data_IF_092406799332
#
_entry.id   IF_092406799332
#
_cell.length_a   1.000
_cell.length_b   1.000
_cell.length_c   1.000
_cell.angle_alpha   90.00
_cell.angle_beta   90.00
_cell.angle_gamma   90.00
#
_symmetry.space_group_name_H-M   'P 1'
#
loop_
_entity.id
_entity.type
_entity.pdbx_description
1 polymer ?
#
# COMPACT_ATOMS: atom_id res chain seq x y z
N UNK A 1 -10.68 -59.81 36.24
CA UNK A 1 -9.80 -59.02 35.74
C UNK A 1 -9.94 -57.39 35.28
N UNK A 2 -9.32 -56.96 36.66
CA UNK A 2 -9.76 -56.02 37.12
C UNK A 2 -8.89 -54.72 36.42
N UNK A 3 -9.41 -53.56 35.38
CA UNK A 3 -8.85 -52.74 34.41
C UNK A 3 -8.82 -51.45 35.47
N UNK A 4 -7.72 -51.28 36.43
CA UNK A 4 -7.36 -50.07 36.78
C UNK A 4 -7.49 -48.60 35.79
N UNK A 5 -8.93 -48.22 36.00
CA UNK A 5 -9.13 -46.77 35.37
C UNK A 5 -8.33 -45.67 35.91
N UNK A 6 -7.19 -45.62 34.83
CA UNK A 6 -6.52 -44.01 34.98
C UNK A 6 -7.36 -42.77 35.74
N UNK A 7 -6.99 -42.52 37.08
CA UNK A 7 -7.71 -41.40 37.28
C UNK A 7 -7.52 -40.32 36.67
N UNK A 8 -8.01 -39.54 35.69
CA UNK A 8 -7.86 -38.18 35.29
C UNK A 8 -7.37 -36.99 36.35
N UNK A 9 -5.78 -36.98 36.00
CA UNK A 9 -5.79 -35.40 37.20
C UNK A 9 -6.40 -34.22 36.37
N UNK A 10 -7.09 -34.01 36.91
CA UNK A 10 -7.88 -32.46 36.62
C UNK A 10 -7.15 -31.28 35.96
N UNK A 11 -5.65 -31.27 37.12
CA UNK A 11 -4.67 -30.75 36.58
C UNK A 11 -4.56 -30.42 34.97
N UNK A 12 -4.34 -31.43 34.72
CA UNK A 12 -3.43 -32.09 33.37
C UNK A 12 -4.30 -31.12 32.01
N UNK A 13 -6.19 -31.38 32.61
CA UNK A 13 -6.82 -30.71 31.54
C UNK A 13 -6.92 -29.31 31.51
N UNK A 14 -6.73 -28.86 32.31
CA UNK A 14 -6.61 -27.02 32.55
C UNK A 14 -5.30 -27.19 32.05
N UNK A 15 -3.75 -27.16 32.16
CA UNK A 15 -2.30 -26.95 31.87
C UNK A 15 -3.44 -26.87 29.99
N UNK A 16 -3.61 -28.23 29.42
CA UNK A 16 -3.72 -28.35 27.87
C UNK A 16 -4.92 -27.44 27.48
N UNK A 17 -6.08 -26.86 27.96
CA UNK A 17 -6.95 -25.90 27.43
C UNK A 17 -5.84 -24.31 27.99
N UNK A 18 -5.18 -23.74 28.88
CA UNK A 18 -4.58 -23.21 28.62
C UNK A 18 -3.45 -23.13 27.32
N UNK A 19 -2.80 -24.12 27.05
CA UNK A 19 -1.66 -24.05 26.28
C UNK A 19 -2.53 -24.15 24.83
N UNK A 20 -3.62 -24.93 24.56
CA UNK A 20 -5.10 -24.68 23.67
C UNK A 20 -5.22 -23.08 23.26
N UNK A 21 -5.76 -22.42 24.15
CA UNK A 21 -6.29 -21.19 23.90
C UNK A 21 -5.04 -20.08 24.10
N UNK A 22 -3.81 -20.23 24.36
CA UNK A 22 -2.82 -19.45 23.86
C UNK A 22 -2.39 -19.75 22.14
N UNK A 23 -2.45 -20.56 21.53
CA UNK A 23 -2.40 -21.41 20.46
C UNK A 23 -3.86 -20.79 19.74
N UNK A 24 -4.73 -20.57 20.23
CA UNK A 24 -5.46 -20.09 19.34
C UNK A 24 -5.81 -18.43 19.83
N UNK A 25 -5.39 -17.54 20.28
CA UNK A 25 -4.84 -15.77 20.25
C UNK A 25 -3.35 -15.92 19.75
N UNK A 26 -3.04 -16.77 19.29
CA UNK A 26 -1.42 -16.40 18.55
C UNK A 26 -2.09 -16.45 17.38
N UNK A 27 -2.39 -17.78 16.65
CA UNK A 27 -2.93 -17.47 15.37
C UNK A 27 -3.96 -16.66 14.91
N UNK A 28 -5.10 -16.17 16.14
CA UNK A 28 -6.00 -14.84 15.71
C UNK A 28 -5.18 -13.71 15.64
N UNK A 29 -3.94 -13.06 16.53
CA UNK A 29 -3.32 -11.72 16.00
C UNK A 29 -2.49 -11.89 14.69
N UNK A 30 -2.15 -13.57 14.54
CA UNK A 30 -1.09 -13.41 13.28
C UNK A 30 -2.24 -13.50 11.90
N UNK A 31 -3.43 -13.84 12.00
CA UNK A 31 -4.19 -13.82 10.88
C UNK A 31 -4.65 -12.24 10.80
N UNK A 32 -4.83 -11.49 12.28
CA UNK A 32 -5.64 -9.76 12.58
C UNK A 32 -4.16 -9.34 11.39
N UNK A 33 -3.24 -9.15 11.81
CA UNK A 33 -1.81 -8.66 11.39
C UNK A 33 -1.53 -8.67 9.90
N UNK A 34 -1.87 -9.85 9.43
CA UNK A 34 -2.24 -10.24 7.66
C UNK A 34 -2.89 -9.47 7.31
N UNK A 35 -4.25 -9.15 7.61
CA UNK A 35 -5.20 -8.81 7.34
C UNK A 35 -5.26 -7.08 7.00
N UNK A 36 -4.36 -6.76 8.26
CA UNK A 36 -4.22 -4.96 8.17
C UNK A 36 -3.53 -4.99 7.27
N UNK A 37 -2.26 -5.57 7.27
CA UNK A 37 -1.25 -5.42 6.58
C UNK A 37 -1.89 -5.50 5.13
N UNK A 38 -2.36 -6.52 4.77
CA UNK A 38 -2.66 -6.24 2.86
C UNK A 38 -3.72 -5.39 2.61
N UNK A 39 -4.62 -4.92 3.52
CA UNK A 39 -5.58 -3.90 3.48
C UNK A 39 -4.82 -3.23 3.20
N UNK A 40 -4.16 -2.35 4.21
CA UNK A 40 -3.28 -1.04 3.91
C UNK A 40 -2.24 -1.15 2.66
N UNK A 41 -1.88 -2.15 2.35
CA UNK A 41 -1.12 -2.59 1.11
C UNK A 41 -2.02 -2.13 -0.51
N UNK A 42 -3.09 -2.97 -0.50
CA UNK A 42 -3.94 -2.63 -1.25
C UNK A 42 -4.74 -1.24 -1.71
N UNK A 43 -4.90 -0.60 -0.22
CA UNK A 43 -5.01 0.53 -0.42
C UNK A 43 -4.37 1.54 -0.59
N UNK A 44 -2.95 1.67 -0.21
CA UNK A 44 -1.88 2.29 -0.85
C UNK A 44 -1.70 1.72 -2.29
N UNK A 45 -1.80 0.89 -3.17
CA UNK A 45 -1.28 -0.07 -4.09
C UNK A 45 -2.90 1.40 -5.12
N UNK A 46 -3.82 0.76 -4.52
CA UNK A 46 -4.98 1.72 -5.15
C UNK A 46 -4.59 3.54 -5.25
N UNK A 47 -3.85 3.87 -4.43
CA UNK A 47 -3.52 5.14 -4.29
C UNK A 47 -2.62 5.52 -5.24
N UNK A 48 -2.14 4.60 -5.42
CA UNK A 48 -0.96 4.70 -6.16
C UNK A 48 -0.97 4.90 -7.82
N UNK A 49 -1.71 3.94 -7.88
CA UNK A 49 -2.64 3.64 -9.39
C UNK A 49 -3.33 4.66 -9.46
N UNK A 50 -4.35 5.40 -8.90
CA UNK A 50 -4.65 6.12 -9.12
C UNK A 50 -4.18 7.45 -9.44
N UNK A 51 -2.97 8.18 -8.48
CA UNK A 51 -2.15 9.12 -8.52
C UNK A 51 -1.11 9.49 -9.90
N UNK A 52 -0.88 7.62 -10.17
CA UNK A 52 -0.48 7.23 -11.86
C UNK A 52 -1.32 8.31 -12.58
N UNK A 53 -2.84 7.27 -12.74
CA UNK A 53 -4.01 7.41 -13.63
C UNK A 53 -4.01 9.04 -14.07
N UNK A 54 -3.77 10.23 -12.78
CA UNK A 54 -4.09 11.50 -12.60
C UNK A 54 -2.85 12.17 -12.96
N UNK A 55 -2.02 11.50 -12.72
CA UNK A 55 -0.65 12.29 -13.55
C UNK A 55 -0.55 12.07 -15.37
N UNK A 56 -0.56 10.72 -15.69
CA UNK A 56 -1.20 10.22 -17.32
C UNK A 56 -2.26 10.81 -17.67
N UNK A 57 -3.05 11.16 -17.54
CA UNK A 57 -4.55 12.21 -18.06
C UNK A 57 -3.57 13.76 -18.20
N UNK A 58 -3.20 14.06 -16.95
CA UNK A 58 -2.58 15.74 -17.68
C UNK A 58 -1.36 15.33 -18.02
N UNK A 59 -0.69 14.36 -18.68
CA UNK A 59 0.58 14.42 -19.61
C UNK A 59 0.35 14.45 -21.11
N UNK A 60 -0.75 13.72 -21.25
CA UNK A 60 -2.15 13.55 -22.47
C UNK A 60 -2.61 14.77 -22.97
N UNK A 61 -3.51 16.04 -21.42
CA UNK A 61 -3.80 16.88 -21.72
C UNK A 61 -2.62 17.81 -22.14
N UNK A 62 -1.31 17.67 -21.57
CA UNK A 62 -0.46 18.81 -22.05
C UNK A 62 0.42 18.17 -23.47
N UNK A 63 0.13 16.96 -23.72
CA UNK A 63 0.54 16.20 -24.92
C UNK A 63 -0.52 17.48 -26.42
N UNK A 64 -1.52 17.62 -25.93
CA UNK A 64 -2.53 17.90 -26.78
C UNK A 64 -2.72 19.97 -26.52
N UNK A 65 -2.27 20.08 -25.29
CA UNK A 65 -2.75 21.68 -25.08
C UNK A 65 -1.07 21.99 -25.49
N UNK A 66 -0.28 21.64 -25.06
CA UNK A 66 1.45 22.17 -24.97
C UNK A 66 1.48 22.96 -23.55
N UNK A 67 0.85 22.90 -22.96
CA UNK A 67 0.91 23.53 -21.75
C UNK A 67 0.13 22.35 -20.07
N UNK A 68 1.56 22.46 -19.15
CA UNK A 68 0.68 21.07 -18.24
C UNK A 68 0.25 22.20 -17.50
N UNK A 69 -1.08 21.45 -16.59
CA UNK A 69 -1.69 22.30 -15.31
C UNK A 69 -0.54 21.43 -14.32
N UNK A 70 0.14 22.50 -13.52
CA UNK A 70 0.14 22.38 -12.19
C UNK A 70 -0.46 22.56 -11.08
N UNK A 71 -2.24 23.00 -11.19
CA UNK A 71 -2.88 22.89 -10.20
C UNK A 71 -3.30 21.43 -9.24
N UNK A 72 -2.97 22.54 -8.11
CA UNK A 72 -3.19 21.15 -7.16
C UNK A 72 -4.82 20.39 -7.53
N UNK A 73 -4.75 19.33 -6.88
CA UNK A 73 -6.06 18.53 -6.85
C UNK A 73 -6.41 17.95 -5.38
N UNK A 74 -7.26 18.43 -4.52
CA UNK A 74 -7.32 17.80 -3.30
C UNK A 74 -5.78 17.94 -2.41
N UNK A 75 -5.25 16.15 -2.32
CA UNK A 75 -3.94 16.55 -1.56
C UNK A 75 -2.93 15.70 -2.74
N UNK A 76 -3.42 16.02 -3.71
CA UNK A 76 -2.33 15.89 -4.91
C UNK A 76 -1.68 17.47 -5.70
N UNK A 77 -0.50 17.19 -6.21
CA UNK A 77 0.65 18.60 -6.40
C UNK A 77 1.12 17.66 -7.53
N UNK A 78 1.38 18.63 -8.47
CA UNK A 78 1.86 18.39 -9.57
C UNK A 78 2.66 19.24 -10.28
N UNK A 79 3.68 18.91 -10.72
CA UNK A 79 5.23 19.47 -11.03
C UNK A 79 5.47 19.08 -12.26
N UNK A 80 5.89 20.00 -13.08
CA UNK A 80 6.69 19.60 -14.05
C UNK A 80 8.61 20.04 -14.08
N UNK A 81 9.66 19.48 -14.74
CA UNK A 81 10.94 19.89 -14.30
C UNK A 81 11.33 19.88 -15.55
N UNK A 82 12.56 20.75 -16.38
CA UNK A 82 12.88 20.15 -17.41
C UNK A 82 14.20 19.28 -17.02
N UNK A 83 14.69 18.36 -17.53
CA UNK A 83 15.97 17.26 -17.05
C UNK A 83 17.12 17.81 -17.73
N UNK A 84 18.12 18.45 -16.66
CA UNK A 84 19.09 19.14 -17.05
C UNK A 84 20.08 17.99 -17.60
N UNK A 85 20.12 16.66 -17.75
CA UNK A 85 20.99 15.98 -18.20
C UNK A 85 20.52 15.52 -20.14
N UNK A 86 19.25 16.09 -20.32
CA UNK A 86 18.73 15.88 -21.63
C UNK A 86 17.67 16.78 -21.83
N UNK A 87 17.96 17.99 -22.45
CA UNK A 87 17.02 19.09 -23.21
C UNK A 87 15.58 18.61 -24.03
N UNK A 88 15.80 17.43 -24.57
CA UNK A 88 14.95 16.96 -25.07
C UNK A 88 13.82 15.95 -24.46
N UNK A 89 14.20 16.23 -23.02
CA UNK A 89 13.25 15.57 -22.07
C UNK A 89 12.64 16.33 -20.82
N UNK A 90 11.49 15.93 -20.96
CA UNK A 90 10.86 16.80 -19.91
C UNK A 90 10.06 15.49 -18.70
N UNK A 91 10.46 16.33 -17.25
CA UNK A 91 9.72 15.09 -16.36
C UNK A 91 8.64 15.95 -15.77
N UNK A 92 7.62 15.05 -15.17
CA UNK A 92 6.20 15.56 -14.86
C UNK A 92 6.15 14.25 -13.11
N UNK A 93 5.96 15.03 -12.42
CA UNK A 93 5.92 14.86 -10.96
C UNK A 93 4.76 14.93 -10.15
N UNK A 94 4.38 13.71 -9.86
CA UNK A 94 2.86 13.87 -8.71
C UNK A 94 3.38 13.61 -7.22
N UNK A 95 2.73 14.02 -6.44
CA UNK A 95 3.02 14.28 -5.09
C UNK A 95 1.53 13.75 -3.84
N UNK A 96 1.20 12.90 -3.45
CA UNK A 96 0.34 13.08 -2.46
C UNK A 96 0.62 13.12 -0.87
N UNK A 97 0.23 14.58 -1.01
CA UNK A 97 0.83 14.60 0.75
C UNK A 97 0.22 14.30 1.67
N UNK A 98 -1.48 12.93 1.94
CA UNK A 98 -1.85 12.12 2.52
C UNK A 98 -1.18 10.85 3.12
N UNK A 99 -0.47 10.16 2.07
CA UNK A 99 0.19 9.13 1.98
C UNK A 99 1.29 9.12 2.00
N UNK A 100 2.01 10.20 1.47
CA UNK A 100 3.65 10.49 1.28
C UNK A 100 3.92 9.48 -0.23
N UNK A 101 2.97 9.37 -1.21
CA UNK A 101 3.14 8.81 -2.39
C UNK A 101 3.93 9.75 -3.52
N UNK A 102 4.68 9.63 -4.14
CA UNK A 102 5.31 10.17 -5.28
C UNK A 102 5.67 9.38 -6.50
N UNK A 103 4.96 9.85 -7.70
CA UNK A 103 5.16 9.24 -9.18
C UNK A 103 5.89 10.56 -9.94
N UNK A 104 6.62 9.75 -10.32
CA UNK A 104 7.42 10.86 -11.71
C UNK A 104 7.19 10.11 -13.30
N UNK A 105 6.91 10.67 -13.77
CA UNK A 105 7.55 10.32 -15.55
C UNK A 105 8.29 10.94 -16.12
N UNK A 106 9.28 10.79 -17.09
CA UNK A 106 9.91 11.09 -18.22
C UNK A 106 9.26 11.03 -19.27
N UNK A 107 9.17 12.16 -20.13
CA UNK A 107 8.20 11.97 -21.47
C UNK A 107 9.51 12.96 -22.38
N UNK A 108 9.24 12.67 -23.84
CA UNK A 108 10.19 13.49 -24.74
C UNK A 108 9.79 14.41 -25.17
N UNK A 109 10.39 15.69 -25.01
CA UNK A 109 9.69 17.27 -25.54
C UNK A 109 9.26 16.96 -27.02
N UNK A 110 8.10 16.74 -27.36
CA UNK A 110 7.41 16.82 -28.81
C UNK A 110 8.10 18.38 -29.57
N UNK A 111 8.81 18.44 -30.23
CA UNK A 111 9.20 19.83 -31.06
C UNK A 111 8.21 19.92 -32.35
#
# INVERSE_FOLDING_TARGET
>A
MQLKQYKSIKGISLIESVISIAIMLFIMTTFSLVISSTITTSTLADKKVRLTDALDERIDEYAILGTFNTSSSGSMTFSQFDVEEDPDLIKFEANNTDFNLQVSREVSKIS
#
